data_IF_290714158983
#
_entry.id   IF_290714158983
#
_cell.length_a   1.000
_cell.length_b   1.000
_cell.length_c   1.000
_cell.angle_alpha   90.00
_cell.angle_beta   90.00
_cell.angle_gamma   90.00
#
_symmetry.space_group_name_H-M   'P 1'
#
loop_
_entity.id
_entity.type
_entity.pdbx_description
1 polymer ?
#
# COMPACT_ATOMS: atom_id res chain seq x y z
N UNK A 1 11.48 -32.66 -12.62
CA UNK A 1 11.21 -30.84 -12.10
C UNK A 1 10.19 -30.36 -11.88
N UNK A 2 9.69 -29.37 -10.84
CA UNK A 2 8.39 -28.73 -10.63
C UNK A 2 8.23 -27.36 -11.93
N UNK A 3 6.97 -27.16 -12.42
CA UNK A 3 7.04 -25.96 -13.40
C UNK A 3 7.51 -24.97 -12.32
N UNK A 4 7.96 -23.93 -13.34
CA UNK A 4 8.41 -22.81 -12.96
C UNK A 4 7.83 -21.38 -13.08
N UNK A 5 7.19 -20.58 -12.29
CA UNK A 5 6.63 -19.54 -12.09
C UNK A 5 6.84 -18.31 -11.62
N UNK A 6 6.43 -17.44 -12.13
CA UNK A 6 7.42 -16.30 -11.81
C UNK A 6 6.25 -15.24 -11.86
N UNK A 7 6.33 -13.78 -10.95
CA UNK A 7 5.51 -13.34 -10.59
C UNK A 7 5.56 -11.37 -10.58
N UNK A 8 4.59 -10.70 -10.70
CA UNK A 8 4.81 -9.22 -11.05
C UNK A 8 3.60 -8.06 -10.04
N UNK A 9 4.08 -8.04 -9.29
CA UNK A 9 3.26 -6.90 -8.76
C UNK A 9 3.03 -5.47 -9.28
N UNK A 10 2.09 -4.90 -9.31
CA UNK A 10 1.14 -3.72 -9.41
C UNK A 10 0.27 -2.89 -8.42
N UNK A 11 0.85 -1.90 -8.40
CA UNK A 11 -0.26 -1.26 -7.53
C UNK A 11 -0.13 -1.13 -5.84
N UNK A 12 -0.35 -1.74 -4.79
CA UNK A 12 -0.31 -0.80 -3.51
C UNK A 12 -0.07 -2.29 -2.90
N UNK A 13 -0.08 -2.06 -1.17
CA UNK A 13 0.56 -3.19 -0.32
C UNK A 13 -0.43 -4.32 -0.43
N UNK A 14 -2.01 -4.43 -0.73
CA UNK A 14 -2.92 -5.07 -0.73
C UNK A 14 -2.70 -6.28 -1.43
N UNK A 15 -1.76 -5.45 -2.99
CA UNK A 15 -1.78 -6.33 -4.17
C UNK A 15 -0.71 -7.10 -3.94
N UNK A 16 0.62 -6.42 -2.86
CA UNK A 16 1.65 -7.41 -2.53
C UNK A 16 1.61 -8.59 -1.55
N UNK A 17 0.78 -8.35 -0.39
CA UNK A 17 0.04 -9.51 0.10
C UNK A 17 -0.45 -10.70 -0.54
N UNK A 18 -1.45 -9.91 -1.43
CA UNK A 18 -1.94 -11.20 -2.56
C UNK A 18 -1.33 -12.18 -3.32
N UNK A 19 -0.03 -11.28 -3.92
CA UNK A 19 0.68 -11.78 -4.74
C UNK A 19 1.88 -12.58 -3.47
N UNK A 20 1.86 -12.83 -2.67
CA UNK A 20 3.09 -13.59 -1.69
C UNK A 20 2.02 -14.82 -1.24
N UNK A 21 1.22 -14.36 -1.02
CA UNK A 21 -0.12 -15.65 -0.87
C UNK A 21 -0.16 -16.53 -1.89
N UNK A 22 -0.63 -16.26 -3.21
CA UNK A 22 -0.44 -17.19 -4.92
C UNK A 22 1.21 -17.27 -4.68
N UNK A 23 1.67 -17.15 -4.17
CA UNK A 23 3.21 -17.53 -4.72
C UNK A 23 3.27 -18.74 -3.67
N UNK A 24 3.59 -18.78 -1.89
CA UNK A 24 2.75 -19.45 -1.29
C UNK A 24 2.01 -20.51 -1.57
N UNK A 25 1.29 -20.58 -2.27
CA UNK A 25 -0.12 -21.89 -2.73
C UNK A 25 0.57 -22.21 -4.19
N UNK A 26 1.03 -21.74 -5.02
CA UNK A 26 1.87 -22.27 -6.24
C UNK A 26 3.29 -23.14 -5.23
N UNK A 27 4.22 -22.58 -4.50
CA UNK A 27 4.87 -23.51 -4.00
C UNK A 27 4.76 -24.85 -3.33
N UNK A 28 3.72 -24.48 -2.42
CA UNK A 28 3.17 -25.78 -1.74
C UNK A 28 2.43 -26.71 -3.13
N UNK A 29 2.10 -26.22 -4.34
CA UNK A 29 1.47 -27.22 -5.28
C UNK A 29 2.43 -27.70 -5.95
N UNK A 30 3.78 -27.38 -5.94
CA UNK A 30 5.23 -28.07 -6.48
C UNK A 30 5.67 -27.06 -7.39
N UNK A 31 4.91 -25.79 -7.43
CA UNK A 31 6.02 -24.91 -8.36
C UNK A 31 7.25 -24.31 -7.78
N UNK A 32 8.31 -24.03 -8.77
CA UNK A 32 9.47 -23.58 -8.52
C UNK A 32 9.30 -21.91 -8.67
N UNK A 33 9.18 -20.70 -7.88
CA UNK A 33 8.92 -19.40 -7.56
C UNK A 33 10.52 -18.74 -8.58
N UNK A 34 10.76 -18.21 -9.37
CA UNK A 34 11.76 -17.91 -9.84
C UNK A 34 11.26 -15.95 -10.30
N UNK A 35 13.04 -14.92 -10.34
CA UNK A 35 12.28 -14.07 -10.67
C UNK A 35 11.53 -13.26 -12.04
N UNK A 36 10.97 -12.59 -12.03
CA UNK A 36 10.18 -12.56 -13.43
C UNK A 36 10.85 -12.10 -14.60
N UNK A 37 12.09 -11.98 -14.36
CA UNK A 37 13.11 -11.72 -15.82
C UNK A 37 13.55 -13.00 -16.07
N UNK A 38 13.44 -14.27 -15.55
CA UNK A 38 13.96 -15.64 -15.93
C UNK A 38 12.96 -16.11 -16.37
N UNK A 39 13.03 -17.29 -17.64
CA UNK A 39 12.38 -17.78 -18.21
C UNK A 39 11.49 -18.89 -17.52
N UNK A 40 9.57 -19.13 -17.06
CA UNK A 40 9.40 -19.21 -16.56
C UNK A 40 7.98 -20.45 -17.57
N UNK A 41 7.38 -21.28 -17.29
CA UNK A 41 6.36 -21.80 -16.97
C UNK A 41 4.94 -21.20 -17.10
N UNK A 42 5.09 -20.75 -16.05
CA UNK A 42 3.80 -19.43 -15.93
C UNK A 42 4.31 -18.47 -15.34
N UNK A 43 3.64 -16.78 -15.88
CA UNK A 43 3.60 -15.70 -14.99
C UNK A 43 2.54 -15.14 -14.94
N UNK A 44 2.24 -14.60 -13.42
CA UNK A 44 1.14 -14.39 -12.77
C UNK A 44 1.57 -12.95 -12.63
N UNK A 45 0.68 -11.88 -13.60
CA UNK A 45 0.58 -10.35 -13.16
C UNK A 45 -0.37 -10.05 -12.18
N UNK A 46 0.18 -9.41 -11.01
CA UNK A 46 -0.97 -9.07 -10.08
C UNK A 46 -1.39 -7.37 -10.58
N UNK A 47 -2.00 -6.98 -11.24
CA UNK A 47 -2.58 -6.01 -12.10
C UNK A 47 -3.08 -4.39 -11.16
N UNK A 48 -2.70 -3.50 -11.28
CA UNK A 48 -3.16 -2.03 -11.17
C UNK A 48 -4.19 -1.24 -11.91
N UNK A 49 -4.90 -0.66 -11.59
CA UNK A 49 -5.96 0.44 -12.05
C UNK A 49 -6.52 1.65 -11.79
N UNK A 50 -5.61 2.10 -10.66
CA UNK A 50 -5.67 3.32 -9.61
C UNK A 50 -5.46 4.58 -11.11
N UNK A 51 -4.55 4.34 -11.92
CA UNK A 51 -4.00 5.43 -12.58
C UNK A 51 -4.08 4.73 -14.33
N UNK A 52 -4.09 5.43 -15.29
CA UNK A 52 -4.04 5.40 -16.35
C UNK A 52 -2.66 4.50 -17.04
N UNK A 53 -1.15 5.19 -16.15
CA UNK A 53 0.09 4.61 -15.92
C UNK A 53 -0.12 3.49 -15.64
N UNK A 54 -0.67 2.92 -13.93
CA UNK A 54 -0.74 1.69 -13.56
C UNK A 54 -1.48 0.79 -14.62
N UNK A 55 -2.37 0.71 -15.44
CA UNK A 55 -2.64 0.14 -16.37
C UNK A 55 -1.88 -0.30 -17.49
N UNK A 56 -1.42 0.99 -18.04
CA UNK A 56 -0.41 0.82 -18.68
C UNK A 56 0.46 -0.24 -18.69
N UNK A 57 0.84 0.31 -17.07
CA UNK A 57 2.03 -0.70 -16.58
C UNK A 57 1.98 -2.49 -16.84
N UNK A 58 0.64 -2.48 -16.38
CA UNK A 58 0.34 -3.40 -16.05
C UNK A 58 0.16 -4.53 -17.42
N UNK A 59 -0.44 -3.97 -18.76
CA UNK A 59 -0.17 -4.46 -19.73
C UNK A 59 0.92 -4.70 -20.33
N UNK A 60 1.98 -3.93 -19.90
CA UNK A 60 3.30 -3.70 -20.67
C UNK A 60 3.49 -4.97 -20.18
N UNK A 61 3.89 -5.51 -18.90
CA UNK A 61 4.30 -6.63 -17.50
C UNK A 61 3.74 -8.09 -18.36
N UNK A 62 2.44 -8.06 -19.07
CA UNK A 62 1.42 -9.51 -19.64
C UNK A 62 2.39 -9.40 -20.88
N UNK A 63 2.41 -8.50 -21.71
CA UNK A 63 3.22 -9.01 -22.69
C UNK A 63 4.93 -9.30 -22.76
N UNK A 64 5.18 -8.59 -21.79
CA UNK A 64 6.47 -8.95 -21.53
C UNK A 64 6.85 -10.15 -21.03
N UNK A 65 5.59 -10.76 -20.23
CA UNK A 65 5.73 -11.91 -19.87
C UNK A 65 5.58 -13.14 -21.12
N UNK A 66 5.05 -12.83 -22.13
CA UNK A 66 4.63 -13.83 -23.62
C UNK A 66 6.06 -13.54 -24.35
N UNK A 67 6.54 -12.11 -23.91
CA UNK A 67 7.75 -11.93 -24.84
C UNK A 67 8.87 -12.78 -24.50
N UNK A 68 9.33 -12.93 -23.32
CA UNK A 68 10.47 -13.99 -22.41
C UNK A 68 9.93 -14.96 -22.72
N UNK A 69 8.81 -15.91 -22.41
CA UNK A 69 8.39 -17.18 -22.49
C UNK A 69 7.09 -17.21 -23.78
N UNK A 70 7.42 -17.47 -25.34
CA UNK A 70 6.37 -17.34 -25.87
C UNK A 70 4.84 -18.48 -25.58
N UNK A 71 5.29 -19.55 -25.17
CA UNK A 71 4.72 -21.13 -24.56
C UNK A 71 4.44 -20.91 -23.16
N UNK A 72 4.89 -19.79 -22.42
CA UNK A 72 4.29 -19.49 -20.78
C UNK A 72 2.65 -19.46 -20.80
N UNK A 73 1.99 -19.85 -19.58
CA UNK A 73 0.71 -19.49 -19.12
C UNK A 73 0.82 -18.07 -18.60
N UNK A 74 0.45 -17.12 -19.33
CA UNK A 74 0.13 -15.71 -18.52
C UNK A 74 -1.49 -15.73 -17.89
N UNK A 75 -1.24 -15.64 -16.88
CA UNK A 75 -2.27 -15.51 -15.73
C UNK A 75 -2.68 -13.45 -15.22
N UNK A 76 -3.73 -13.28 -15.55
CA UNK A 76 -3.38 -11.92 -15.63
C UNK A 76 -4.46 -11.86 -14.36
N UNK A 77 -4.40 -10.99 -13.37
CA UNK A 77 -5.08 -11.21 -12.38
C UNK A 77 -5.55 -9.22 -11.54
N UNK A 78 -6.11 -8.92 -10.28
CA UNK A 78 -6.09 -7.67 -9.91
C UNK A 78 -6.95 -6.39 -10.31
N UNK A 79 -6.77 -5.39 -10.20
CA UNK A 79 -7.85 -4.14 -10.60
C UNK A 79 -8.30 -4.26 -11.72
N UNK A 80 -7.00 -4.41 -12.44
CA UNK A 80 -7.08 -3.92 -14.29
C UNK A 80 -8.15 -4.99 -14.58
N UNK A 81 -7.94 -6.48 -14.27
CA UNK A 81 -8.61 -7.37 -15.12
C UNK A 81 -10.51 -7.15 -14.26
N UNK A 82 -10.19 -6.83 -13.15
CA UNK A 82 -11.65 -6.90 -12.74
C UNK A 82 -12.61 -5.78 -12.95
N UNK A 83 -11.99 -4.33 -13.24
CA UNK A 83 -12.64 -3.20 -14.25
C UNK A 83 -12.86 -3.19 -15.86
N UNK A 84 -11.86 -3.80 -16.85
CA UNK A 84 -11.53 -4.09 -17.88
C UNK A 84 -11.59 -5.42 -18.13
N UNK A 85 -12.79 -6.30 -18.08
CA UNK A 85 -13.04 -7.89 -17.92
C UNK A 85 -12.57 -8.05 -19.89
N UNK A 86 -13.22 -7.45 -20.55
CA UNK A 86 -13.36 -7.58 -22.00
C UNK A 86 -12.15 -7.42 -22.85
N UNK A 87 -11.74 -6.54 -22.27
CA UNK A 87 -10.27 -5.90 -23.11
C UNK A 87 -8.77 -6.64 -22.48
N UNK A 88 -9.42 -7.50 -21.05
CA UNK A 88 -8.15 -8.22 -20.62
C UNK A 88 -8.03 -9.60 -21.14
N UNK A 89 -9.36 -10.07 -21.76
CA UNK A 89 -9.73 -11.55 -22.35
C UNK A 89 -9.05 -11.20 -23.69
N UNK A 90 -9.93 -10.14 -24.32
CA UNK A 90 -8.92 -10.06 -25.56
C UNK A 90 -7.89 -9.65 -25.84
N UNK A 91 -6.94 -9.54 -24.81
CA UNK A 91 -5.48 -9.33 -25.12
C UNK A 91 -4.30 -10.71 -25.28
N UNK A 92 -3.69 -10.97 -26.18
CA UNK A 92 -3.45 -12.06 -26.98
C UNK A 92 -2.23 -12.08 -26.09
N UNK A 93 -1.89 -11.63 -25.20
CA UNK A 93 -0.91 -12.30 -24.16
C UNK A 93 -1.52 -12.35 -22.62
N UNK A 94 -2.64 -12.87 -22.80
CA UNK A 94 -3.69 -13.45 -21.35
C UNK A 94 -4.02 -14.82 -21.84
N UNK A 95 -3.86 -15.80 -21.21
CA UNK A 95 -4.03 -16.75 -20.98
C UNK A 95 -5.09 -17.26 -19.95
N UNK A 96 -5.21 -16.65 -18.94
CA UNK A 96 -5.93 -17.13 -17.98
C UNK A 96 -6.25 -15.68 -17.04
N UNK A 97 -7.64 -15.75 -16.95
CA UNK A 97 -8.03 -14.13 -16.17
C UNK A 97 -8.60 -14.70 -14.34
N UNK A 98 -7.96 -14.16 -13.54
CA UNK A 98 -8.55 -14.41 -12.47
C UNK A 98 -8.91 -12.92 -11.48
N UNK A 99 -10.26 -13.10 -11.45
CA UNK A 99 -11.06 -11.75 -10.33
C UNK A 99 -10.00 -11.44 -8.74
N UNK A 100 -10.28 -10.93 -8.75
CA UNK A 100 -9.42 -9.84 -7.03
C UNK A 100 -10.45 -10.71 -5.81
N UNK A 101 -11.15 -11.75 -6.07
CA UNK A 101 -12.08 -13.12 -5.34
C UNK A 101 -11.84 -14.20 -5.80
N UNK A 102 -10.75 -14.65 -6.87
CA UNK A 102 -10.70 -16.00 -7.10
C UNK A 102 -8.88 -15.99 -7.08
N UNK A 103 -8.24 -15.48 -6.42
CA UNK A 103 -6.39 -15.47 -6.30
C UNK A 103 -6.60 -17.12 -5.57
N UNK A 104 -7.10 -17.23 -4.47
CA UNK A 104 -7.31 -18.82 -3.83
C UNK A 104 -7.34 -19.84 -4.93
N UNK A 105 -8.04 -19.46 -6.05
CA UNK A 105 -8.42 -20.42 -7.14
C UNK A 105 -7.08 -20.92 -7.85
N UNK A 106 -6.10 -19.98 -7.70
CA UNK A 106 -4.79 -20.16 -8.76
C UNK A 106 -4.11 -21.24 -9.23
N UNK A 107 -4.14 -22.64 -8.38
CA UNK A 107 -3.49 -23.87 -8.51
C UNK A 107 -4.86 -24.54 -9.33
N UNK A 108 -6.10 -24.69 -8.81
CA UNK A 108 -7.11 -24.97 -9.57
C UNK A 108 -7.49 -24.67 -10.86
N UNK A 109 -6.94 -23.37 -11.23
CA UNK A 109 -7.43 -22.74 -12.86
C UNK A 109 -5.65 -23.18 -13.43
N UNK A 110 -4.71 -23.41 -13.14
CA UNK A 110 -3.85 -23.84 -13.48
C UNK A 110 -3.93 -25.64 -14.32
N UNK A 111 -4.12 -25.84 -13.06
CA UNK A 111 -4.50 -27.33 -13.05
C UNK A 111 -5.03 -27.77 -14.49
N UNK A 112 -6.63 -26.96 -14.52
CA UNK A 112 -7.43 -27.07 -15.35
C UNK A 112 -6.95 -26.28 -16.88
N UNK A 113 -6.12 -25.73 -17.07
CA UNK A 113 -5.65 -24.84 -18.38
C UNK A 113 -5.15 -26.40 -18.97
N UNK A 114 -3.54 -26.69 -17.49
CA UNK A 114 -3.04 -27.77 -18.14
C UNK A 114 -3.43 -28.88 -18.71
N UNK A 115 -4.60 -29.80 -17.83
CA UNK A 115 -5.20 -30.75 -18.32
C UNK A 115 -5.98 -30.67 -19.59
N UNK A 116 -6.36 -29.27 -20.18
CA UNK A 116 -7.20 -28.85 -21.32
C UNK A 116 -8.20 -28.74 -20.75
N UNK A 117 -9.02 -28.80 -19.86
CA UNK A 117 -9.94 -28.79 -18.85
C UNK A 117 -10.80 -27.41 -19.15
N UNK A 118 -11.74 -26.86 -19.41
CA UNK A 118 -12.27 -25.36 -18.79
C UNK A 118 -12.38 -25.29 -17.40
N UNK A 119 -11.82 -23.90 -16.70
CA UNK A 119 -11.72 -23.41 -16.05
C UNK A 119 -13.05 -22.29 -15.66
N UNK A 120 -14.04 -22.43 -14.89
CA UNK A 120 -14.95 -21.43 -14.64
C UNK A 120 -14.44 -20.00 -13.91
N UNK A 121 -13.83 -19.16 -15.07
CA UNK A 121 -13.30 -18.21 -14.72
C UNK A 121 -14.01 -16.52 -14.88
N UNK A 122 -15.22 -17.07 -14.76
CA UNK A 122 -16.36 -15.69 -14.65
C UNK A 122 -16.09 -14.99 -13.86
N UNK A 123 -15.69 -13.55 -14.09
CA UNK A 123 -15.14 -12.63 -12.38
C UNK A 123 -16.59 -12.57 -11.85
N UNK A 124 -16.32 -12.61 -10.37
CA UNK A 124 -17.22 -12.63 -9.06
C UNK A 124 -17.75 -11.33 -9.18
N UNK A 125 -19.05 -11.14 -8.90
CA UNK A 125 -19.88 -9.83 -8.63
C UNK A 125 -19.29 -9.65 -7.07
N UNK A 126 -18.21 -8.90 -7.43
CA UNK A 126 -17.56 -8.10 -5.69
C UNK A 126 -18.41 -7.27 -4.96
N UNK A 127 -19.31 -7.34 -5.55
CA UNK A 127 -20.18 -6.32 -4.78
C UNK A 127 -21.22 -7.69 -3.39
N UNK A 128 -21.18 -8.60 -3.71
CA UNK A 128 -21.82 -9.79 -2.95
C UNK A 128 -21.29 -10.83 -2.64
N UNK A 129 -19.49 -10.48 -3.03
CA UNK A 129 -18.32 -11.63 -2.19
C UNK A 129 -18.02 -11.36 -1.03
N UNK A 130 -17.65 -12.46 -0.38
CA UNK A 130 -17.36 -12.42 1.01
C UNK A 130 -15.79 -12.12 0.86
N UNK A 131 -15.32 -11.99 2.47
CA UNK A 131 -13.44 -11.80 2.26
C UNK A 131 -12.89 -12.85 1.97
N UNK A 132 -12.38 -13.09 0.61
CA UNK A 132 -11.32 -14.04 0.33
C UNK A 132 -10.10 -14.02 1.18
N UNK A 133 -10.34 -15.55 2.42
CA UNK A 133 -9.11 -15.80 3.17
C UNK A 133 -8.14 -16.40 2.12
N UNK A 134 -6.83 -15.38 2.26
CA UNK A 134 -5.95 -15.74 1.69
C UNK A 134 -4.59 -15.86 2.88
N UNK A 135 -3.88 -16.53 3.16
CA UNK A 135 -2.63 -16.63 3.96
C UNK A 135 -1.15 -16.75 3.74
N UNK A 136 -0.34 -16.03 4.47
CA UNK A 136 1.22 -15.43 4.31
C UNK A 136 1.37 -16.46 6.08
N UNK A 137 2.44 -17.78 5.28
CA UNK A 137 3.08 -17.96 6.08
C UNK A 137 4.53 -17.94 6.86
N UNK A 138 5.11 -17.52 5.42
CA UNK A 138 6.27 -17.21 5.56
C UNK A 138 6.27 -16.31 4.72
N UNK A 139 7.06 -15.00 5.02
CA UNK A 139 7.71 -13.83 3.93
C UNK A 139 9.40 -13.70 3.43
N UNK A 140 9.09 -14.23 1.78
CA UNK A 140 10.55 -14.33 1.33
C UNK A 140 11.83 -13.24 1.02
N UNK A 141 11.46 -11.81 0.79
CA UNK A 141 11.93 -10.99 0.45
C UNK A 141 11.74 -9.57 1.55
N UNK A 142 10.83 -10.01 2.44
CA UNK A 142 10.98 -8.55 3.01
C UNK A 142 11.01 -8.84 4.88
N UNK A 143 11.83 -8.30 5.73
CA UNK A 143 12.00 -8.27 7.00
C UNK A 143 10.45 -7.83 7.92
N UNK A 144 9.54 -7.15 6.84
CA UNK A 144 8.45 -6.24 7.21
C UNK A 144 7.50 -7.68 6.49
N UNK A 145 6.61 -7.94 7.30
CA UNK A 145 4.70 -8.71 6.69
C UNK A 145 3.91 -7.83 6.22
N UNK A 146 3.38 -7.66 5.45
CA UNK A 146 2.06 -6.96 5.00
C UNK A 146 0.83 -8.07 5.31
N UNK A 147 0.29 -7.82 6.37
CA UNK A 147 -0.74 -8.38 6.63
C UNK A 147 -2.65 -7.58 6.50
N UNK A 148 -2.90 -8.40 5.27
CA UNK A 148 -4.26 -7.39 4.50
C UNK A 148 -5.34 -8.25 5.70
N UNK A 149 -5.91 -7.21 6.22
CA UNK A 149 -7.69 -7.08 7.34
C UNK A 149 -8.55 -6.78 6.81
N UNK A 150 -8.78 -6.25 5.88
CA UNK A 150 -9.74 -5.41 5.09
C UNK A 150 -9.66 -5.73 3.24
N UNK A 151 -10.75 -5.58 2.81
CA UNK A 151 -10.82 -5.13 1.80
C UNK A 151 -12.11 -4.41 1.01
N UNK A 152 -12.53 -3.94 -0.23
CA UNK A 152 -13.67 -2.72 -0.43
C UNK A 152 -13.43 -1.81 0.03
N UNK A 153 -14.58 -0.61 -0.54
CA UNK A 153 -13.98 0.36 -0.15
C UNK A 153 -15.90 1.23 -0.27
N UNK A 154 -16.88 1.40 0.81
CA UNK A 154 -17.59 2.52 0.85
C UNK A 154 -17.74 3.85 0.70
N UNK A 155 -16.72 4.24 0.02
CA UNK A 155 -16.46 5.60 -0.07
C UNK A 155 -17.26 6.38 -1.14
N UNK A 156 -16.63 5.93 -2.27
CA UNK A 156 -17.05 6.40 -3.66
C UNK A 156 -16.62 7.79 -4.04
N UNK A 157 -15.55 8.09 -3.36
CA UNK A 157 -14.85 9.02 -3.71
C UNK A 157 -14.91 9.37 -5.25
N UNK A 158 -15.13 11.01 -5.94
CA UNK A 158 -15.39 11.10 -7.48
C UNK A 158 -14.60 10.42 -8.49
N UNK A 159 -13.08 10.35 -8.01
CA UNK A 159 -12.10 9.93 -8.99
C UNK A 159 -12.23 8.54 -9.00
N UNK A 160 -12.36 7.55 -7.79
CA UNK A 160 -11.64 6.35 -7.56
C UNK A 160 -12.55 5.45 -7.83
N UNK A 161 -11.69 4.37 -8.76
CA UNK A 161 -12.06 3.05 -9.61
C UNK A 161 -12.14 2.04 -8.35
N UNK A 162 -11.60 1.95 -6.99
CA UNK A 162 -11.60 1.15 -6.46
C UNK A 162 -13.24 0.44 -5.67
N UNK A 163 -14.36 0.89 -5.26
CA UNK A 163 -15.33 0.74 -5.02
C UNK A 163 -15.77 -0.22 -6.27
N UNK A 164 -15.71 0.03 -7.86
CA UNK A 164 -16.09 -0.87 -8.68
C UNK A 164 -14.95 -2.16 -8.88
N UNK A 165 -14.08 -1.98 -9.13
CA UNK A 165 -13.03 -3.45 -8.87
C UNK A 165 -12.67 -3.90 -7.45
N UNK A 166 -12.89 -3.30 -6.37
CA UNK A 166 -12.63 -4.55 -5.35
C UNK A 166 -14.21 -4.78 -4.29
N UNK A 167 -15.27 -4.01 -4.62
CA UNK A 167 -16.61 -3.86 -4.16
C UNK A 167 -16.66 -3.53 -2.82
N UNK A 168 -17.37 -4.17 -1.68
CA UNK A 168 -17.86 -2.99 -0.93
C UNK A 168 -16.84 -3.50 0.73
N UNK A 169 -17.28 -2.74 1.22
CA UNK A 169 -16.43 -3.45 2.75
C UNK A 169 -16.49 -4.54 3.27
N UNK A 170 -15.20 -5.25 3.50
CA UNK A 170 -15.56 -6.92 4.49
C UNK A 170 -13.95 -6.77 5.09
N UNK A 171 -14.32 -7.06 5.95
CA UNK A 171 -13.19 -7.42 6.99
C UNK A 171 -12.78 -8.70 7.06
N UNK A 172 -11.38 -9.41 7.50
CA UNK A 172 -11.08 -10.25 7.69
C UNK A 172 -11.13 -10.49 9.11
N UNK A 173 -11.68 -11.87 9.72
CA UNK A 173 -11.76 -12.55 10.81
C UNK A 173 -10.69 -11.79 12.02
N UNK A 174 -11.17 -11.59 12.61
CA UNK A 174 -9.71 -10.93 13.90
C UNK A 174 -9.21 -12.21 13.86
N UNK A 175 -9.53 -13.34 14.41
CA UNK A 175 -9.28 -15.25 15.19
C UNK A 175 -7.96 -15.19 13.83
N UNK A 176 -7.67 -15.19 12.69
CA UNK A 176 -7.24 -15.58 11.32
C UNK A 176 -6.38 -14.79 11.18
N UNK A 177 -6.34 -13.43 11.44
CA UNK A 177 -5.38 -12.01 11.75
C UNK A 177 -4.16 -12.31 12.71
N UNK A 178 -5.09 -12.69 13.92
CA UNK A 178 -4.40 -13.40 14.96
C UNK A 178 -3.24 -14.36 15.00
N UNK A 179 -4.15 -15.66 13.97
CA UNK A 179 -3.06 -16.73 14.06
C UNK A 179 -2.53 -16.44 12.39
N UNK A 180 -2.21 -15.58 11.60
CA UNK A 180 -1.21 -15.48 11.19
C UNK A 180 -0.28 -14.43 11.38
N UNK A 181 -0.61 -13.79 12.17
CA UNK A 181 0.66 -12.88 13.35
C UNK A 181 1.40 -13.77 13.89
N UNK A 182 0.91 -14.93 14.19
CA UNK A 182 1.34 -15.57 15.85
C UNK A 182 2.39 -16.33 14.69
N UNK A 183 1.67 -16.88 13.43
CA UNK A 183 2.77 -17.64 12.69
C UNK A 183 4.03 -17.04 12.36
N UNK A 184 4.16 -16.07 11.79
CA UNK A 184 4.72 -14.77 11.06
C UNK A 184 5.97 -14.40 12.14
N UNK A 185 5.39 -14.18 13.57
CA UNK A 185 5.99 -13.75 15.02
C UNK A 185 6.65 -15.42 15.04
N UNK A 186 6.21 -16.38 15.35
CA UNK A 186 7.25 -17.84 14.97
C UNK A 186 8.65 -18.01 13.74
N UNK A 187 7.95 -17.53 12.70
CA UNK A 187 8.63 -17.18 11.89
C UNK A 187 10.15 -16.04 11.59
N UNK A 188 9.97 -15.36 12.78
CA UNK A 188 11.02 -14.35 13.29
C UNK A 188 10.82 -13.10 12.77
N UNK A 189 9.59 -12.97 12.02
CA UNK A 189 9.09 -11.37 11.52
C UNK A 189 8.77 -10.37 12.87
N UNK A 190 9.70 -9.30 12.89
CA UNK A 190 9.50 -8.49 14.07
C UNK A 190 8.65 -7.41 13.84
N UNK A 191 8.05 -6.80 12.53
CA UNK A 191 7.31 -5.81 11.79
C UNK A 191 5.85 -6.34 11.37
N UNK A 192 4.93 -6.04 11.94
CA UNK A 192 3.85 -6.26 10.82
C UNK A 192 2.96 -4.76 10.43
N UNK A 193 2.31 -4.90 8.78
CA UNK A 193 1.64 -3.57 8.70
C UNK A 193 0.93 -4.05 8.12
N UNK A 194 -0.29 -3.63 9.00
CA UNK A 194 -1.69 -3.61 9.22
C UNK A 194 -2.21 -3.05 8.07
N UNK A 195 -2.88 -4.32 6.56
CA UNK A 195 -3.12 -3.37 5.58
C UNK A 195 -4.20 -3.23 4.88
N UNK A 196 -4.93 -2.64 4.22
CA UNK A 196 -6.53 -2.71 3.54
C UNK A 196 -6.65 -1.74 2.67
N UNK A 197 -7.67 -1.74 1.85
CA UNK A 197 -8.14 -0.77 1.22
C UNK A 197 -8.55 0.47 1.44
N UNK A 198 -9.51 0.10 2.23
CA UNK A 198 -9.97 1.36 3.35
C UNK A 198 -9.73 0.85 4.78
N UNK A 199 -8.30 0.92 5.53
CA UNK A 199 -8.25 0.23 6.47
C UNK A 199 -9.19 0.94 7.88
N UNK A 200 -9.82 1.89 8.03
CA UNK A 200 -10.38 2.30 9.09
C UNK A 200 -12.05 2.43 8.92
N UNK A 201 -12.50 1.37 7.79
CA UNK A 201 -13.77 0.80 7.71
C UNK A 201 -13.22 -0.99 8.44
N UNK A 202 -12.43 -1.24 8.75
CA UNK A 202 -12.34 -2.47 9.91
C UNK A 202 -13.81 -2.90 10.70
N UNK A 203 -14.08 -3.85 10.71
CA UNK A 203 -15.25 -4.34 11.43
C UNK A 203 -16.81 -3.47 10.59
N UNK A 204 -16.39 -2.59 10.18
CA UNK A 204 -18.15 -1.68 9.75
C UNK A 204 -19.29 -2.44 9.10
N UNK A 205 -18.69 -3.90 8.32
CA UNK A 205 -20.07 -4.22 8.37
C UNK A 205 -20.89 -5.15 9.49
N UNK A 206 -20.33 -5.27 10.28
CA UNK A 206 -20.51 -6.60 11.08
C UNK A 206 -21.82 -5.29 12.09
N UNK A 207 -21.28 -3.66 12.55
CA UNK A 207 -22.67 -3.12 13.44
C UNK A 207 -22.44 -1.53 12.67
N UNK A 208 -21.87 -1.10 11.93
CA UNK A 208 -21.22 0.05 11.34
C UNK A 208 -20.73 0.86 12.12
N UNK A 209 -19.57 0.20 13.31
CA UNK A 209 -18.52 0.97 13.99
C UNK A 209 -17.08 0.23 13.07
N UNK A 210 -15.95 1.29 13.89
CA UNK A 210 -14.92 0.55 13.26
C UNK A 210 -14.08 0.29 14.35
N UNK A 211 -13.96 -1.11 14.01
CA UNK A 211 -13.27 -2.20 15.13
C UNK A 211 -11.74 -2.60 14.78
N UNK A 212 -11.08 -1.26 13.94
CA UNK A 212 -9.19 -1.55 13.98
C UNK A 212 -8.66 -1.13 15.36
N UNK A 213 -9.44 -0.31 16.42
CA UNK A 213 -8.73 -0.30 17.53
C UNK A 213 -8.29 -1.80 18.43
N UNK A 214 -9.68 -2.57 18.56
CA UNK A 214 -9.80 -3.74 19.41
C UNK A 214 -8.65 -5.03 18.25
N UNK A 215 -8.80 -4.95 17.12
CA UNK A 215 -7.72 -5.95 16.45
C UNK A 215 -6.54 -5.20 17.06
N UNK A 216 -6.22 -4.13 16.83
CA UNK A 216 -4.70 -3.68 17.56
C UNK A 216 -4.33 -4.18 18.39
N UNK A 217 -5.40 -3.76 19.57
CA UNK A 217 -5.12 -3.88 20.57
C UNK A 217 -4.93 -5.81 21.49
N UNK A 218 -5.57 -6.39 19.93
CA UNK A 218 -5.74 -8.03 20.56
C UNK A 218 -4.05 -8.57 19.55
N UNK A 219 -3.60 -7.83 18.61
CA UNK A 219 -2.44 -8.20 18.32
C UNK A 219 -1.40 -7.87 19.04
N UNK A 220 -1.19 -6.47 19.92
CA UNK A 220 -0.30 -6.03 20.63
C UNK A 220 0.75 -6.94 21.44
N UNK A 221 -0.27 -8.04 22.47
CA UNK A 221 0.45 -8.65 23.49
C UNK A 221 1.44 -10.09 22.44
N UNK A 222 1.02 -9.92 21.24
CA UNK A 222 2.06 -11.32 20.35
C UNK A 222 3.31 -11.11 20.74
N UNK A 223 3.88 -12.15 21.27
CA UNK A 223 5.32 -12.12 21.68
C UNK A 223 6.03 -12.10 20.55
N UNK A 224 6.98 -11.86 19.74
CA UNK A 224 8.03 -11.57 18.97
C UNK A 224 7.75 -10.79 18.30
N UNK A 225 6.46 -10.06 17.84
CA UNK A 225 6.14 -8.37 17.15
C UNK A 225 6.97 -7.79 18.28
N UNK A 226 7.60 -7.00 17.30
CA UNK A 226 8.20 -5.97 18.12
C UNK A 226 7.60 -4.48 17.30
N UNK A 227 7.08 -4.68 16.25
CA UNK A 227 6.60 -3.17 15.60
C UNK A 227 5.21 -3.65 15.11
N UNK A 228 3.85 -2.72 15.39
CA UNK A 228 2.61 -2.71 14.25
C UNK A 228 2.43 -1.56 13.58
N UNK A 229 3.33 -1.58 12.03
CA UNK A 229 2.87 -0.16 11.31
C UNK A 229 1.13 -0.05 10.69
N UNK A 230 0.51 0.60 11.14
CA UNK A 230 -0.79 1.25 10.28
C UNK A 230 -0.81 1.50 8.68
N UNK A 231 -1.04 0.68 7.58
CA UNK A 231 -1.33 1.80 6.48
C UNK A 231 -2.51 2.87 6.63
N UNK A 232 -3.08 2.98 5.33
CA UNK A 232 -3.39 4.45 5.01
C UNK A 232 -4.85 4.60 5.73
N UNK A 233 -5.42 5.52 6.70
CA UNK A 233 -6.30 5.97 7.63
C UNK A 233 -6.75 7.33 6.96
N UNK A 234 -8.09 6.92 6.78
CA UNK A 234 -9.25 7.94 7.01
C UNK A 234 -9.20 8.79 8.09
N UNK A 235 -8.78 10.53 7.99
CA UNK A 235 -9.15 11.41 8.82
C UNK A 235 -10.40 10.96 9.61
N UNK A 236 -11.33 10.92 9.93
CA UNK A 236 -12.46 10.55 10.92
C UNK A 236 -12.28 9.47 11.67
N UNK A 237 -11.18 8.34 11.20
CA UNK A 237 -10.98 7.66 12.57
C UNK A 237 -10.24 8.30 13.84
N UNK A 238 -9.38 9.00 13.56
CA UNK A 238 -8.43 9.88 14.34
C UNK A 238 -9.84 10.57 15.31
N UNK A 239 -10.15 10.22 16.23
CA UNK A 239 -10.60 10.61 17.68
C UNK A 239 -10.00 10.65 18.83
N UNK A 240 -10.26 11.50 19.57
CA UNK A 240 -9.67 11.14 21.22
C UNK A 240 -9.93 9.66 21.68
N UNK A 241 -10.54 9.41 21.71
CA UNK A 241 -10.89 7.83 22.07
C UNK A 241 -9.84 7.25 21.25
N UNK A 242 -9.65 7.09 19.93
CA UNK A 242 -9.08 6.33 19.38
C UNK A 242 -7.34 6.31 19.75
N UNK A 243 -7.34 7.81 19.77
CA UNK A 243 -5.98 8.03 19.90
C UNK A 243 -5.61 7.61 21.47
N UNK A 244 -6.40 7.88 22.31
CA UNK A 244 -6.04 7.84 23.86
C UNK A 244 -5.31 6.37 24.20
N UNK A 245 -6.65 4.81 23.27
CA UNK A 245 -6.06 3.82 23.56
C UNK A 245 -5.12 3.73 22.67
N UNK A 246 -4.64 4.06 21.42
CA UNK A 246 -3.93 3.72 20.56
C UNK A 246 -2.19 4.09 21.04
N UNK A 247 -2.29 5.53 22.02
CA UNK A 247 -1.32 5.49 22.69
C UNK A 247 -0.35 4.70 23.87
N UNK A 248 -1.60 3.60 24.45
CA UNK A 248 -1.28 3.36 25.35
C UNK A 248 -0.41 1.47 24.16
N UNK A 249 -0.54 1.77 23.27
CA UNK A 249 0.15 0.25 22.73
C UNK A 249 1.45 0.28 22.16
N UNK A 250 2.19 0.19 22.94
CA UNK A 250 4.08 0.85 22.50
C UNK A 250 4.25 0.17 21.50
N UNK A 251 3.79 -0.92 21.02
CA UNK A 251 4.67 -1.49 19.64
C UNK A 251 3.74 -1.05 18.31
N UNK A 252 2.67 0.00 18.50
CA UNK A 252 2.68 1.03 17.09
C UNK A 252 3.82 2.14 17.22
N UNK A 253 4.08 1.79 15.57
CA UNK A 253 4.81 2.85 15.42
C UNK A 253 4.23 4.27 15.00
N UNK A 254 4.68 5.29 15.68
CA UNK A 254 4.22 6.72 15.39
C UNK A 254 4.60 6.92 14.00
N UNK A 255 4.27 6.73 13.00
CA UNK A 255 4.31 6.41 11.82
C UNK A 255 2.70 6.88 11.45
N UNK A 256 1.92 7.91 10.35
CA UNK A 256 0.26 8.11 10.26
C UNK A 256 0.26 8.67 8.61
N UNK A 257 0.33 7.71 8.06
CA UNK A 257 -0.35 7.92 6.82
C UNK A 257 -2.21 8.59 6.67
N UNK A 258 -2.69 9.45 6.62
CA UNK A 258 -3.99 10.00 6.46
C UNK A 258 -3.74 10.53 5.23
N UNK A 259 -5.12 10.16 4.33
CA UNK A 259 -5.40 10.32 3.44
C UNK A 259 -6.08 11.87 2.99
N UNK A 260 -5.99 12.64 2.30
CA UNK A 260 -6.26 14.49 2.80
C UNK A 260 -6.64 14.61 1.19
N UNK A 261 -6.02 14.22 0.04
CA UNK A 261 -6.78 14.17 -1.08
C UNK A 261 -6.45 16.01 -1.46
N UNK A 262 -6.79 16.80 -1.22
CA UNK A 262 -6.61 18.08 -1.30
C UNK A 262 -7.13 19.31 0.14
N UNK A 263 -6.28 19.86 0.11
CA UNK A 263 -6.13 21.20 1.03
C UNK A 263 -7.44 22.27 1.01
N UNK A 264 -7.97 21.87 0.19
CA UNK A 264 -9.08 23.06 -0.61
C UNK A 264 -10.60 22.65 -0.14
N UNK A 265 -11.24 22.90 0.50
CA UNK A 265 -12.81 22.53 1.08
C UNK A 265 -13.21 22.56 -0.55
N UNK A 266 -13.63 22.91 -0.97
CA UNK A 266 -14.44 22.78 -2.27
C UNK A 266 -14.50 22.41 -3.33
N UNK A 267 -12.95 21.33 -3.28
CA UNK A 267 -12.30 20.70 -4.14
C UNK A 267 -12.76 19.31 -3.31
N UNK A 268 -12.53 19.35 -1.99
CA UNK A 268 -12.96 17.67 -1.44
C UNK A 268 -14.14 17.54 -1.38
N UNK A 269 -15.47 19.08 -1.86
CA UNK A 269 -16.51 18.58 -1.69
C UNK A 269 -16.64 18.07 -2.98
N UNK A 270 -15.87 18.37 -4.46
CA UNK A 270 -15.88 17.53 -5.64
C UNK A 270 -15.76 16.42 -5.54
N UNK A 271 -14.87 15.73 -4.88
CA UNK A 271 -13.78 14.85 -4.69
C UNK A 271 -14.72 13.83 -3.86
N UNK A 272 -15.87 14.16 -3.39
CA UNK A 272 -16.88 13.59 -2.50
C UNK A 272 -16.03 13.17 -0.93
N UNK A 273 -15.50 14.02 -0.52
CA UNK A 273 -14.65 13.75 0.53
C UNK A 273 -15.76 14.21 1.94
N UNK A 274 -15.28 13.56 2.67
CA UNK A 274 -16.67 13.99 4.20
C UNK A 274 -15.86 14.48 5.38
N UNK A 275 -15.30 15.51 5.16
CA UNK A 275 -13.98 16.34 6.13
C UNK A 275 -13.78 17.32 5.50
N UNK A 276 -13.55 18.58 6.16
CA UNK A 276 -13.09 20.19 6.17
C UNK A 276 -11.27 19.75 6.22
N UNK A 277 -10.71 20.70 5.74
CA UNK A 277 -9.12 21.20 5.57
C UNK A 277 -9.05 21.32 7.20
N UNK A 278 -9.93 22.02 8.03
CA UNK A 278 -9.91 22.23 9.34
C UNK A 278 -9.82 21.35 10.27
N UNK A 279 -11.25 20.06 10.02
CA UNK A 279 -11.15 18.98 10.63
C UNK A 279 -10.40 18.43 10.44
N UNK A 280 -9.48 17.90 9.15
CA UNK A 280 -7.79 17.16 9.16
C UNK A 280 -6.81 17.99 10.05
N UNK A 281 -6.85 19.04 10.07
CA UNK A 281 -6.14 19.47 10.83
C UNK A 281 -5.60 19.18 12.70
N UNK A 282 -7.08 19.53 12.88
CA UNK A 282 -7.19 18.96 13.95
C UNK A 282 -7.08 17.39 14.88
N UNK A 283 -7.59 16.82 13.73
CA UNK A 283 -6.69 15.22 14.11
C UNK A 283 -5.04 15.06 13.96
N UNK A 284 -4.58 15.99 13.06
CA UNK A 284 -2.94 16.17 13.02
C UNK A 284 -2.52 16.36 14.18
N UNK A 285 -3.13 17.29 14.97
CA UNK A 285 -3.32 18.31 16.55
C UNK A 285 -2.98 16.99 17.49
N UNK A 286 -4.07 15.81 17.50
CA UNK A 286 -4.41 14.90 18.22
C UNK A 286 -3.63 14.08 18.29
N UNK A 287 -2.80 13.65 17.31
CA UNK A 287 -1.73 12.73 16.96
C UNK A 287 -0.14 13.56 17.10
N UNK A 288 -0.30 14.74 17.35
CA UNK A 288 1.13 15.15 17.80
C UNK A 288 1.26 15.19 19.17
N UNK A 289 -0.27 15.37 19.48
CA UNK A 289 -0.49 16.14 21.17
C UNK A 289 0.00 14.81 21.88
N UNK A 290 -0.41 13.41 21.22
CA UNK A 290 -0.21 11.95 22.09
C UNK A 290 1.34 11.34 21.64
N UNK A 291 1.47 11.88 20.48
CA UNK A 291 2.86 11.03 19.84
C UNK A 291 3.78 12.06 19.98
N UNK A 292 5.20 11.65 20.31
CA UNK A 292 6.51 12.08 20.64
C UNK A 292 7.06 12.13 18.98
N UNK A 293 6.91 13.56 18.28
CA UNK A 293 7.50 14.00 16.77
C UNK A 293 6.88 12.66 15.59
N UNK A 294 5.56 12.44 15.76
CA UNK A 294 5.12 11.23 14.67
C UNK A 294 5.16 11.99 13.14
N UNK A 295 5.84 11.03 12.17
CA UNK A 295 5.34 10.95 11.02
C UNK A 295 4.42 10.88 10.24
N UNK A 296 4.04 12.17 10.32
CA UNK A 296 2.34 12.25 9.26
C UNK A 296 2.66 12.53 8.18
N UNK A 297 2.16 11.43 7.35
CA UNK A 297 2.46 11.27 5.88
C UNK A 297 1.02 11.24 5.19
N UNK A 298 0.78 11.86 3.40
CA UNK A 298 -0.61 11.93 2.93
C UNK A 298 -0.24 11.72 1.71
N UNK A 299 -1.27 11.81 0.71
CA UNK A 299 -2.10 11.50 -0.59
C UNK A 299 -2.39 13.68 -0.54
N UNK A 300 -1.92 13.98 -2.08
CA UNK A 300 -2.51 15.22 -2.58
C UNK A 300 -2.68 14.67 -3.80
N UNK A 301 -4.25 14.78 -4.62
CA UNK A 301 -3.98 15.03 -5.94
C UNK A 301 -4.40 16.37 -6.61
N UNK A 302 -3.73 16.93 -7.50
CA UNK A 302 -3.61 18.08 -8.21
C UNK A 302 -4.14 18.05 -9.00
N UNK A 303 -4.91 19.19 -9.99
CA UNK A 303 -5.25 19.24 -11.35
C UNK A 303 -7.04 18.45 -11.40
N UNK A 304 -7.30 18.24 -10.15
CA UNK A 304 -9.11 18.01 -10.13
C UNK A 304 -9.78 18.74 -11.12
N UNK A 305 -10.71 17.95 -11.43
CA UNK A 305 -11.79 19.01 -12.42
C UNK A 305 -12.11 19.86 -11.64
N UNK A 306 -12.03 21.16 -11.94
CA UNK A 306 -12.51 22.42 -11.74
C UNK A 306 -11.65 23.45 -10.63
N UNK A 307 -10.27 22.50 -10.77
CA UNK A 307 -9.27 23.52 -9.45
C UNK A 307 -8.89 24.46 -10.06
N UNK A 308 -9.51 25.58 -9.79
CA UNK A 308 -8.60 26.42 -10.02
C UNK A 308 -7.10 26.98 -9.31
N UNK A 309 -6.78 28.18 -9.77
CA UNK A 309 -5.39 28.97 -8.98
C UNK A 309 -5.49 28.82 -7.73
N UNK A 310 -7.12 29.89 -7.57
CA UNK A 310 -6.91 29.96 -5.90
C UNK A 310 -6.99 28.78 -5.11
N UNK A 311 -7.81 28.16 -5.39
CA UNK A 311 -7.76 26.04 -4.85
C UNK A 311 -6.75 25.99 -4.54
N UNK A 312 -5.67 25.89 -5.90
CA UNK A 312 -4.83 25.06 -5.76
C UNK A 312 -3.63 25.99 -4.41
N UNK A 313 -3.93 27.16 -4.44
CA UNK A 313 -2.92 27.96 -3.71
C UNK A 313 -3.60 28.01 -2.09
N UNK A 314 -4.67 27.67 -1.64
CA UNK A 314 -5.46 26.88 -0.61
C UNK A 314 -4.45 25.31 -0.14
N UNK A 315 -4.66 25.21 -1.22
CA UNK A 315 -4.41 23.34 -1.11
C UNK A 315 -2.74 23.59 -0.38
N UNK A 316 -1.54 24.32 -1.26
CA UNK A 316 -0.57 24.74 -0.92
C UNK A 316 -0.35 24.88 0.34
N UNK A 317 -0.93 26.54 0.44
CA UNK A 317 -0.73 27.09 2.15
C UNK A 317 -1.03 25.99 3.05
N UNK A 318 -1.99 24.84 3.19
CA UNK A 318 -2.86 24.15 3.92
C UNK A 318 -2.08 23.38 4.29
N UNK A 319 -0.90 22.69 3.04
CA UNK A 319 -0.09 21.64 3.26
C UNK A 319 1.54 22.19 4.31
N UNK A 320 1.88 23.79 3.48
CA UNK A 320 2.58 24.60 4.45
C UNK A 320 2.03 24.01 5.76
N UNK A 321 1.11 24.68 6.58
CA UNK A 321 0.54 24.87 7.88
C UNK A 321 0.53 23.35 8.83
N UNK A 322 -0.07 22.49 8.06
CA UNK A 322 -0.28 20.66 8.77
C UNK A 322 1.81 20.54 8.40
N UNK A 323 2.41 21.27 7.56
CA UNK A 323 3.86 20.43 7.46
C UNK A 323 4.20 18.76 7.69
N UNK A 324 3.67 18.28 6.95
CA UNK A 324 3.71 16.51 6.86
C UNK A 324 5.18 16.42 6.85
N UNK A 325 5.57 14.88 7.06
CA UNK A 325 6.59 14.10 7.05
C UNK A 325 6.69 14.15 5.34
N UNK A 326 5.90 13.18 4.92
CA UNK A 326 6.02 12.96 3.18
C UNK A 326 4.88 13.34 2.43
N UNK A 327 4.71 13.69 1.47
CA UNK A 327 3.52 14.02 0.27
C UNK A 327 3.67 12.71 -0.49
N UNK A 328 2.52 11.68 -1.05
CA UNK A 328 2.77 11.19 -2.29
C UNK A 328 2.18 12.53 -3.15
N UNK A 329 2.17 13.26 -4.17
CA UNK A 329 1.39 14.07 -4.92
C UNK A 329 0.96 13.42 -6.20
N UNK A 330 -0.01 13.16 -6.54
CA UNK A 330 -0.79 12.43 -8.12
C UNK A 330 -1.12 13.51 -8.68
N UNK A 331 -0.91 13.60 -9.73
CA UNK A 331 -1.81 14.38 -11.00
C UNK A 331 -3.27 13.43 -11.03
N UNK A 332 -4.33 14.62 -11.39
CA UNK A 332 -5.54 13.69 -11.28
C UNK A 332 -5.65 12.90 -12.66
N UNK A 333 -5.76 11.58 -12.81
CA UNK A 333 -5.57 10.45 -13.74
C UNK A 333 -6.92 10.38 -13.87
N UNK A 334 -7.49 10.76 -15.03
CA UNK A 334 -9.15 10.79 -15.92
C UNK A 334 -9.25 8.55 -15.78
N UNK A 335 -10.33 8.10 -14.85
CA UNK A 335 -10.65 6.80 -15.27
C UNK A 335 -11.81 6.55 -15.62
N UNK A 336 -12.27 5.92 -16.25
CA UNK A 336 -13.46 5.56 -17.52
C UNK A 336 -14.68 5.13 -15.65
N UNK A 337 -15.49 5.20 -16.45
CA UNK A 337 -16.43 4.58 -15.33
C UNK A 337 -16.65 5.72 -13.87
N UNK A 338 -15.46 6.30 -13.66
CA UNK A 338 -15.50 7.35 -12.49
C UNK A 338 -16.55 8.72 -12.70
N UNK A 339 -17.24 9.16 -11.16
CA UNK A 339 -17.97 10.10 -11.44
C UNK A 339 -17.07 11.19 -11.95
N UNK A 340 -15.85 11.75 -11.53
CA UNK A 340 -15.09 12.45 -12.27
C UNK A 340 -14.60 12.26 -13.65
N UNK A 341 -14.38 11.08 -14.02
CA UNK A 341 -14.23 10.89 -15.54
C UNK A 341 -15.54 11.78 -16.28
N UNK A 342 -16.32 12.48 -15.94
CA UNK A 342 -17.84 12.78 -16.71
C UNK A 342 -17.99 14.61 -15.79
N UNK A 343 -16.83 14.81 -15.03
CA UNK A 343 -16.98 16.30 -14.77
C UNK A 343 -16.36 17.07 -16.30
N UNK A 344 -16.92 18.39 -16.29
CA UNK A 344 -16.55 19.61 -16.71
C UNK A 344 -15.21 20.48 -16.65
N UNK A 345 -14.57 20.66 -16.96
CA UNK A 345 -13.57 21.50 -17.00
C UNK A 345 -11.96 20.69 -16.16
N UNK A 346 -12.19 19.77 -16.69
CA UNK A 346 -10.97 19.04 -16.96
C UNK A 346 -9.68 19.72 -17.37
N UNK A 347 -8.83 19.51 -16.17
CA UNK A 347 -7.21 20.57 -16.32
C UNK A 347 -6.55 19.96 -16.69
N UNK A 348 -5.94 20.81 -18.11
CA UNK A 348 -4.62 20.30 -18.60
C UNK A 348 -3.91 19.96 -17.97
N UNK A 349 -2.50 19.10 -18.57
CA UNK A 349 -1.18 18.08 -18.64
C UNK A 349 0.03 19.17 -17.71
N UNK A 350 -0.13 19.76 -18.48
CA UNK A 350 0.54 21.49 -18.67
C UNK A 350 0.61 22.09 -17.02
N UNK A 351 -0.49 22.32 -16.70
CA UNK A 351 -1.26 22.55 -15.38
C UNK A 351 -0.89 21.75 -14.25
N UNK A 352 -1.24 20.61 -14.31
CA UNK A 352 -1.13 19.38 -13.74
C UNK A 352 0.25 19.47 -13.08
N UNK A 353 0.88 19.09 -14.26
CA UNK A 353 2.54 19.18 -14.07
C UNK A 353 3.34 20.35 -13.80
N UNK A 354 2.84 21.28 -13.59
CA UNK A 354 3.33 22.83 -12.87
C UNK A 354 2.83 22.55 -11.61
N UNK A 355 1.74 22.23 -11.13
CA UNK A 355 1.43 22.48 -9.86
C UNK A 355 2.07 20.86 -9.26
N UNK A 356 2.16 19.79 -9.54
CA UNK A 356 2.58 18.92 -8.92
C UNK A 356 4.24 19.31 -8.87
N UNK A 357 4.98 20.23 -9.72
CA UNK A 357 6.46 20.44 -9.60
C UNK A 357 6.49 21.26 -8.54
N UNK A 358 5.37 22.17 -8.16
CA UNK A 358 5.57 23.25 -7.02
C UNK A 358 5.24 22.48 -5.45
N UNK A 359 4.20 21.49 -5.48
CA UNK A 359 4.34 20.40 -4.48
C UNK A 359 5.47 20.00 -3.99
N UNK A 360 6.17 19.04 -4.98
CA UNK A 360 7.20 18.20 -4.84
C UNK A 360 7.95 19.19 -4.25
N UNK A 361 8.64 20.65 -4.71
CA UNK A 361 9.63 21.47 -4.10
C UNK A 361 9.43 21.39 -2.81
N UNK A 362 8.01 21.56 -2.49
CA UNK A 362 7.59 21.61 -0.91
C UNK A 362 7.30 21.03 0.06
N UNK A 363 7.37 19.68 -0.36
CA UNK A 363 7.36 18.03 -0.15
C UNK A 363 8.68 17.77 0.64
N UNK A 364 9.75 17.70 -0.82
CA UNK A 364 11.28 17.39 -0.25
C UNK A 364 12.23 18.46 0.66
N UNK A 365 11.43 20.06 1.20
CA UNK A 365 11.51 20.77 2.47
C UNK A 365 11.47 20.63 3.41
N UNK A 366 9.80 19.87 3.38
CA UNK A 366 9.54 19.57 4.56
C UNK A 366 9.90 17.95 5.14
N UNK A 367 9.91 17.38 4.45
CA UNK A 367 10.82 16.10 4.34
C UNK A 367 12.33 16.16 4.84
N UNK A 368 12.68 16.92 4.38
CA UNK A 368 14.71 17.21 5.27
C UNK A 368 14.40 18.02 6.22
N UNK A 369 13.21 18.92 6.40
CA UNK A 369 13.12 19.61 7.63
C UNK A 369 13.07 18.69 8.68
N UNK A 370 11.88 17.94 8.53
CA UNK A 370 11.43 16.72 9.39
C UNK A 370 12.72 15.63 10.01
N UNK A 371 13.05 15.26 8.89
CA UNK A 371 14.58 14.36 8.95
C UNK A 371 15.96 14.84 9.65
N UNK A 372 16.12 16.24 10.08
CA UNK A 372 16.95 16.99 10.39
C UNK A 372 16.57 17.11 11.72
N UNK A 373 15.75 17.29 12.27
CA UNK A 373 14.80 17.31 13.70
C UNK A 373 15.79 15.97 14.11
N UNK A 374 16.10 14.77 13.84
CA UNK A 374 16.33 13.85 14.62
C UNK A 374 17.70 13.63 14.47
N UNK A 375 18.67 14.52 13.99
CA UNK A 375 19.94 14.43 13.81
C UNK A 375 20.61 14.67 15.55
N UNK A 376 21.63 13.37 15.83
CA UNK A 376 22.01 13.96 16.68
C UNK A 376 21.06 12.60 18.00
N UNK A 377 20.23 11.93 17.65
CA UNK A 377 19.25 11.38 18.26
C UNK A 377 19.37 9.59 18.29
N UNK A 378 19.36 9.29 19.36
CA UNK A 378 19.17 7.47 19.46
C UNK A 378 17.78 7.20 18.84
N UNK A 379 18.11 6.44 17.60
CA UNK A 379 16.69 6.12 17.55
C UNK A 379 16.81 4.10 17.29
N UNK A 380 15.44 3.64 17.23
CA UNK A 380 16.24 2.33 16.93
C UNK A 380 15.61 1.49 15.34
N UNK A 381 16.88 1.24 15.04
CA UNK A 381 16.39 1.28 13.06
C UNK A 381 16.32 -0.57 12.94
N UNK A 382 15.19 -1.28 12.27
CA UNK A 382 15.09 -2.53 11.48
C UNK A 382 15.68 -2.83 10.71
N UNK A 383 16.62 -3.22 10.60
CA UNK A 383 17.49 -3.47 9.50
C UNK A 383 17.05 -4.22 8.27
N UNK A 384 16.96 -4.16 7.19
CA UNK A 384 16.57 -4.95 6.07
C UNK A 384 17.57 -5.45 4.60
N UNK A 385 18.04 -4.92 4.63
CA UNK A 385 18.83 -5.45 3.36
C UNK A 385 20.32 -4.44 3.34
N UNK A 386 21.47 -4.85 2.44
CA UNK A 386 22.52 -4.36 2.45
C UNK A 386 22.74 -3.71 1.42
N UNK A 387 23.36 -2.61 1.25
CA UNK A 387 22.91 -1.45 0.16
C UNK A 387 24.39 -1.00 -0.04
N UNK A 388 25.21 -0.84 -1.31
CA UNK A 388 26.13 -0.10 -1.75
C UNK A 388 26.00 1.82 -1.97
N UNK A 389 25.99 2.69 -0.67
CA UNK A 389 25.85 3.94 -1.43
C UNK A 389 26.88 4.93 -1.44
N UNK A 390 27.16 5.55 -2.00
CA UNK A 390 28.47 6.17 -2.92
C UNK A 390 29.17 5.66 -2.44
N UNK A 391 29.61 4.59 -2.92
CA UNK A 391 30.95 3.71 -2.58
C UNK A 391 30.99 2.30 -1.54
N UNK A 392 30.40 2.94 0.05
CA UNK A 392 30.50 2.66 1.16
C UNK A 392 28.94 1.57 0.96
N UNK A 393 29.49 0.04 2.13
CA UNK A 393 28.05 -0.84 2.47
C UNK A 393 27.78 -0.25 3.53
N UNK A 394 26.40 -0.58 3.18
CA UNK A 394 25.54 -0.09 4.94
C UNK A 394 24.66 -1.07 5.04
N UNK A 395 24.03 -1.40 5.93
CA UNK A 395 23.19 -1.94 6.39
C UNK A 395 21.46 -1.33 6.37
N UNK A 396 21.12 -1.43 5.28
CA UNK A 396 19.68 -0.11 5.29
C UNK A 396 18.64 -0.50 6.56
N UNK A 397 17.83 0.60 6.87
CA UNK A 397 16.36 0.01 7.54
C UNK A 397 15.86 1.31 7.64
N UNK A 398 14.89 0.82 8.29
CA UNK A 398 13.95 1.92 8.88
C UNK A 398 13.84 2.50 10.33
N UNK A 399 13.36 3.64 10.83
CA UNK A 399 12.87 3.58 12.29
C UNK A 399 11.26 3.55 12.43
N UNK A 400 10.54 3.73 13.72
CA UNK A 400 9.16 3.66 13.93
C UNK A 400 8.93 4.66 12.91
N UNK A 401 9.57 5.68 13.16
CA UNK A 401 8.59 6.95 12.34
C UNK A 401 8.95 6.94 10.59
N UNK A 402 9.46 5.73 10.40
CA UNK A 402 9.90 5.69 8.79
C UNK A 402 10.50 6.23 8.02
N UNK A 403 11.95 6.78 8.56
CA UNK A 403 12.94 7.18 8.63
C UNK A 403 13.47 6.38 8.29
N UNK A 404 14.27 6.44 6.76
CA UNK A 404 15.28 5.64 5.89
C UNK A 404 16.66 5.54 6.40
N UNK A 405 16.94 5.08 7.26
CA UNK A 405 18.66 5.41 7.62
C UNK A 405 20.00 3.94 7.12
N UNK A 406 20.85 4.57 6.80
CA UNK A 406 22.06 3.88 6.51
C UNK A 406 23.06 3.63 7.71
N UNK A 407 23.34 2.38 7.88
CA UNK A 407 24.29 2.28 9.36
C UNK A 407 25.38 0.98 8.61
N UNK A 408 26.95 1.62 9.06
CA UNK A 408 28.05 0.76 9.15
C UNK A 408 27.75 -0.27 10.05
N UNK A 409 27.22 -1.46 9.90
CA UNK A 409 27.42 -2.66 10.79
C UNK A 409 27.09 -3.43 10.50
N UNK A 410 27.57 -5.33 10.61
CA UNK A 410 27.62 -6.19 10.68
C UNK A 410 26.91 -7.01 10.85
N UNK A 411 25.85 -6.45 11.44
CA UNK A 411 24.35 -7.00 11.85
C UNK A 411 23.80 -7.74 11.13
N UNK A 412 23.18 -8.74 11.43
CA UNK A 412 21.91 -9.48 10.37
C UNK A 412 20.86 -8.72 9.96
N UNK A 413 20.35 -8.74 8.59
CA UNK A 413 18.72 -8.55 8.55
C UNK A 413 18.01 -8.54 9.22
N UNK A 414 16.78 -8.01 9.48
CA UNK A 414 15.05 -8.35 10.36
C UNK A 414 15.97 -8.04 12.17
N UNK A 415 16.32 -7.67 12.39
CA UNK A 415 17.91 -7.05 13.50
C UNK A 415 17.48 -5.56 13.74
N UNK A 416 16.62 -5.44 15.15
CA UNK A 416 16.57 -4.24 15.88
C UNK A 416 17.68 -3.34 16.56
N UNK A 417 18.46 -3.02 15.77
CA UNK A 417 19.54 -2.04 16.63
C UNK A 417 19.15 -0.33 17.46
N UNK A 418 20.29 -0.26 18.06
CA UNK A 418 20.23 1.45 18.50
C UNK A 418 21.18 1.87 17.40
N UNK A 419 20.58 2.66 17.07
CA UNK A 419 21.71 4.05 16.42
C UNK A 419 21.40 5.47 16.22
N UNK A 420 22.49 5.81 16.31
CA UNK A 420 22.51 7.43 16.50
C UNK A 420 22.69 8.21 14.72
N UNK A 421 21.53 8.93 14.50
CA UNK A 421 21.60 9.49 13.35
C UNK A 421 22.72 10.94 13.12
N UNK A 422 23.51 10.41 12.29
CA UNK A 422 24.68 11.93 12.42
C UNK A 422 23.85 12.26 10.97
N UNK A 423 23.42 12.53 10.11
CA UNK A 423 22.78 13.24 9.23
C UNK A 423 22.48 12.76 8.07
N UNK A 424 22.16 13.65 7.15
CA UNK A 424 21.98 13.24 5.26
C UNK A 424 22.86 12.59 4.45
N UNK A 425 22.35 11.63 4.17
CA UNK A 425 23.82 10.47 3.53
C UNK A 425 23.23 10.80 1.71
N UNK A 426 21.85 10.67 1.56
CA UNK A 426 21.57 11.20 0.44
C UNK A 426 20.29 12.25 0.61
N UNK A 427 19.62 12.31 -0.59
CA UNK A 427 18.22 12.93 -0.23
C UNK A 427 17.20 12.29 0.46
N UNK A 428 17.52 10.83 0.28
CA UNK A 428 16.06 10.03 0.64
C UNK A 428 16.84 8.81 2.20
N UNK A 429 17.97 8.95 2.05
CA UNK A 429 18.82 8.44 3.55
C UNK A 429 19.26 8.95 4.45
N UNK A 430 19.45 8.88 5.98
CA UNK A 430 20.22 9.25 6.77
C UNK A 430 21.19 8.51 6.98
N UNK A 431 22.62 9.02 7.13
CA UNK A 431 23.49 8.46 8.05
C UNK A 431 23.42 8.28 9.56
N UNK A 432 23.45 6.87 10.08
CA UNK A 432 23.49 6.79 10.99
C UNK A 432 24.69 5.94 11.64
N UNK A 433 25.34 5.91 13.11
CA UNK A 433 25.98 4.59 13.54
C UNK A 433 25.33 4.40 14.19
N UNK A 434 26.19 2.45 14.67
CA UNK A 434 25.59 2.18 15.71
C UNK A 434 26.06 2.71 17.02
N UNK A 435 24.91 2.80 17.97
CA UNK A 435 25.21 3.18 19.36
C UNK A 435 25.46 1.98 20.11
#
# INVERSE_FOLDING_TARGET
>A
MGRRAAFHTLGCKVNAYETEAMEELLQTAGYDIVPFTEQADVYVVNTCSVTNMAERKSRQMLHRAKKLNPEAVVVATGCYVQVSEEEARADAAVDLVLGNNQKRQIVTALDAYFEGRTFDDVLADVEKEQYEELEVSTVLEHTRAFVKVQDGCNQFCSYCIIPYARGRVRSRRMENVIAEIKRLAEAGIQEVVLTGIHLSSYGREIDGESHLIELIEAIHPIDGISRIRLGSLEPRIITEEFVGRLKKLHKVCPHFHLSLQSGCEETLKRMNRHYTPEEYYEKCKLLRAAFENPAITTDVIVGFPGETDEEFDKTRQFLEKVHFYEMHIFRYSRRKGTRADKMENQIPEEIKAQRSGVLSSLESQMTKEFRTKWTGTCVKVLLEERQEINGASYMVGHTPEYIKCAVETDAPDNTIIDAIIEGELTADVMKARQG
#
